data_IF_396744971016
#
_entry.id   IF_396744971016
#
_cell.length_a   1.000
_cell.length_b   1.000
_cell.length_c   1.000
_cell.angle_alpha   90.00
_cell.angle_beta   90.00
_cell.angle_gamma   90.00
#
_symmetry.space_group_name_H-M   'P 1'
#
loop_
_entity.id
_entity.type
_entity.pdbx_description
1 polymer ?
#
# COMPACT_ATOMS: atom_id res chain seq x y z
N UNK A 1 20.65 -30.42 7.23
CA UNK A 1 19.81 -29.60 8.26
C UNK A 1 18.41 -28.89 7.58
N UNK A 2 17.41 -28.52 8.95
CA UNK A 2 16.04 -27.49 8.54
C UNK A 2 17.31 -26.12 8.97
N UNK A 3 16.67 -25.58 7.80
CA UNK A 3 16.96 -24.06 7.14
C UNK A 3 15.64 -22.91 7.15
N UNK A 4 15.82 -22.34 8.07
CA UNK A 4 14.85 -20.75 7.85
C UNK A 4 15.19 -20.01 6.99
N UNK A 5 14.41 -18.74 6.35
CA UNK A 5 14.68 -18.41 5.24
C UNK A 5 13.77 -17.02 5.49
N UNK A 6 14.37 -15.87 6.41
CA UNK A 6 13.81 -14.91 6.49
C UNK A 6 14.18 -13.63 5.74
N UNK A 7 13.18 -12.82 5.87
CA UNK A 7 13.29 -11.95 4.77
C UNK A 7 14.30 -10.56 5.55
N UNK A 8 14.23 -10.30 6.81
CA UNK A 8 15.76 -9.51 6.67
C UNK A 8 16.55 -10.16 7.94
N UNK A 9 17.40 -9.10 8.69
CA UNK A 9 18.44 -9.56 9.95
C UNK A 9 17.63 -9.71 11.29
N UNK A 10 16.75 -9.01 11.37
CA UNK A 10 16.25 -8.45 12.51
C UNK A 10 15.62 -9.51 12.88
N UNK A 11 14.27 -9.83 11.85
CA UNK A 11 13.72 -11.20 12.16
C UNK A 11 14.65 -12.70 12.08
N UNK A 12 15.48 -12.40 11.66
CA UNK A 12 16.21 -14.09 11.26
C UNK A 12 17.18 -13.95 12.57
N UNK A 13 17.17 -13.02 13.23
CA UNK A 13 17.88 -12.89 15.20
C UNK A 13 16.75 -13.19 15.85
N UNK A 14 15.89 -12.84 15.98
CA UNK A 14 15.02 -13.25 16.89
C UNK A 14 14.41 -14.62 16.54
N UNK A 15 13.79 -15.53 15.37
CA UNK A 15 13.93 -16.52 15.09
C UNK A 15 14.91 -17.53 15.56
N UNK A 16 16.35 -17.15 15.42
CA UNK A 16 17.74 -17.59 15.59
C UNK A 16 17.23 -18.17 17.01
N UNK A 17 17.15 -17.04 18.34
CA UNK A 17 17.00 -17.08 19.51
C UNK A 17 16.26 -18.03 19.81
N UNK A 18 15.00 -17.92 19.36
CA UNK A 18 13.91 -19.15 20.38
C UNK A 18 14.63 -20.36 19.33
N UNK A 19 14.52 -20.53 18.22
CA UNK A 19 15.35 -21.69 18.11
C UNK A 19 16.90 -22.37 18.81
N UNK A 20 17.22 -21.88 19.53
CA UNK A 20 18.70 -22.15 20.04
C UNK A 20 19.66 -21.93 19.24
N UNK A 21 19.48 -21.45 17.98
CA UNK A 21 20.56 -21.12 16.68
C UNK A 21 21.50 -20.02 17.28
N UNK A 22 22.59 -20.29 18.52
CA UNK A 22 23.25 -18.94 18.84
C UNK A 22 24.52 -18.84 18.20
N UNK A 23 25.30 -19.70 17.08
CA UNK A 23 26.64 -19.79 16.81
C UNK A 23 26.25 -19.24 15.69
N UNK A 24 26.70 -17.08 15.92
CA UNK A 24 26.83 -16.75 14.63
C UNK A 24 28.00 -16.95 13.33
N UNK A 25 27.14 -16.83 11.85
CA UNK A 25 27.92 -17.12 10.98
C UNK A 25 28.19 -15.51 10.37
N UNK A 26 28.43 -15.81 9.21
CA UNK A 26 28.65 -14.73 7.89
C UNK A 26 26.99 -14.81 7.39
N UNK A 27 26.12 -14.13 7.18
CA UNK A 27 24.51 -14.28 6.37
C UNK A 27 23.72 -15.40 7.44
N UNK A 28 23.79 -15.87 8.13
CA UNK A 28 23.22 -17.01 9.51
C UNK A 28 23.85 -16.82 10.73
N UNK A 29 22.55 -17.67 11.22
CA UNK A 29 22.66 -18.58 12.71
C UNK A 29 22.77 -19.78 12.53
N UNK A 30 23.62 -20.71 13.42
CA UNK A 30 23.73 -22.00 13.27
C UNK A 30 23.09 -22.90 14.65
N UNK A 31 22.57 -23.70 14.88
CA UNK A 31 22.55 -24.55 16.20
C UNK A 31 22.19 -25.99 15.59
N UNK A 32 21.69 -27.11 16.25
CA UNK A 32 21.98 -28.27 16.32
C UNK A 32 20.63 -28.31 15.37
N UNK A 33 20.92 -28.75 14.54
CA UNK A 33 20.53 -29.42 13.22
C UNK A 33 19.63 -28.42 12.33
N UNK A 34 19.93 -27.01 12.89
CA UNK A 34 18.73 -25.97 12.56
C UNK A 34 19.91 -24.50 11.86
N UNK A 35 19.48 -23.76 10.61
CA UNK A 35 20.30 -22.96 10.39
C UNK A 35 19.31 -22.05 10.07
N UNK A 36 19.19 -20.82 10.00
CA UNK A 36 18.22 -19.44 9.99
C UNK A 36 19.16 -18.37 9.56
N UNK A 37 19.09 -18.45 8.17
CA UNK A 37 19.30 -17.16 7.55
C UNK A 37 18.70 -16.40 6.86
N UNK A 38 18.79 -15.26 6.10
CA UNK A 38 18.08 -13.96 5.87
C UNK A 38 18.20 -13.45 4.41
N UNK A 39 17.16 -12.86 3.94
CA UNK A 39 17.41 -11.38 2.94
C UNK A 39 17.70 -10.08 3.01
N UNK A 40 17.42 -9.59 2.43
CA UNK A 40 17.84 -7.93 3.03
C UNK A 40 16.63 -7.40 2.11
N UNK A 41 15.91 -7.78 2.32
CA UNK A 41 14.30 -7.45 1.36
C UNK A 41 14.45 -8.01 0.08
N UNK A 42 14.19 -7.62 -1.52
CA UNK A 42 14.31 -8.90 -2.24
C UNK A 42 16.39 -9.11 -2.83
N UNK A 43 16.67 -10.17 -2.59
CA UNK A 43 18.42 -10.34 -2.98
C UNK A 43 18.40 -10.62 -4.30
N UNK A 44 17.26 -10.63 -5.46
CA UNK A 44 17.01 -10.41 -6.69
C UNK A 44 16.10 -9.88 -7.62
N UNK A 45 16.61 -9.23 -8.88
CA UNK A 45 15.39 -8.31 -9.34
C UNK A 45 15.59 -9.33 -10.87
N UNK A 46 14.63 -8.21 -11.89
CA UNK A 46 13.54 -8.81 -12.37
C UNK A 46 14.77 -8.23 -13.81
N UNK A 47 15.36 -9.26 -14.82
CA UNK A 47 16.36 -8.89 -15.72
C UNK A 47 15.71 -7.66 -16.56
N UNK A 48 16.65 -6.39 -16.54
CA UNK A 48 16.07 -5.59 -17.60
C UNK A 48 15.89 -5.98 -18.89
N UNK A 49 15.42 -5.21 -19.87
CA UNK A 49 14.71 -5.48 -21.58
C UNK A 49 16.07 -5.60 -22.02
N UNK A 50 17.32 -5.30 -21.75
CA UNK A 50 18.64 -5.21 -22.35
C UNK A 50 18.89 -6.89 -22.07
N UNK A 51 18.92 -7.30 -20.66
CA UNK A 51 19.24 -9.10 -20.45
C UNK A 51 18.60 -9.70 -21.38
N UNK A 52 17.54 -9.40 -22.04
CA UNK A 52 16.66 -10.66 -23.07
C UNK A 52 16.68 -10.56 -24.27
N UNK A 53 17.92 -9.43 -24.72
CA UNK A 53 18.64 -9.72 -26.24
C UNK A 53 19.38 -7.85 -26.59
N UNK A 54 20.68 -7.98 -27.25
CA UNK A 54 21.18 -7.01 -27.51
C UNK A 54 20.46 -6.17 -27.70
N UNK A 55 19.34 -6.05 -29.05
CA UNK A 55 18.35 -5.28 -29.76
C UNK A 55 17.79 -4.61 -28.58
N UNK A 56 17.51 -4.65 -27.03
CA UNK A 56 17.00 -3.97 -26.69
C UNK A 56 17.66 -2.89 -25.93
N UNK A 57 19.52 -2.55 -26.10
CA UNK A 57 19.99 -2.02 -25.10
C UNK A 57 19.83 -0.61 -25.90
N UNK A 58 19.17 -0.16 -27.00
CA UNK A 58 18.84 1.19 -27.60
C UNK A 58 17.60 0.93 -28.03
N UNK A 59 16.76 1.79 -27.31
CA UNK A 59 15.73 1.91 -27.30
C UNK A 59 14.90 2.60 -28.69
N UNK A 60 13.80 2.06 -29.37
CA UNK A 60 13.43 2.21 -30.76
C UNK A 60 12.19 1.76 -30.00
N UNK A 61 11.11 2.23 -31.19
CA UNK A 61 9.73 1.93 -31.46
C UNK A 61 9.47 0.73 -31.88
N UNK A 62 10.39 0.67 -32.44
CA UNK A 62 10.06 -0.76 -33.48
C UNK A 62 10.48 -2.15 -33.12
N UNK A 63 11.02 -1.92 -31.38
CA UNK A 63 10.66 -3.17 -30.67
C UNK A 63 10.40 -3.00 -29.63
N UNK A 64 9.05 -1.93 -29.63
CA UNK A 64 7.71 -2.67 -28.30
C UNK A 64 6.59 -3.59 -29.16
N UNK A 65 5.94 -4.01 -28.27
CA UNK A 65 6.25 -3.99 -27.02
C UNK A 65 7.09 -5.45 -26.86
N UNK A 66 7.93 -5.32 -25.40
CA UNK A 66 8.99 -6.39 -24.93
C UNK A 66 8.20 -7.54 -24.38
N UNK A 67 8.05 -8.59 -24.87
CA UNK A 67 7.92 -9.77 -24.64
C UNK A 67 8.51 -10.85 -23.94
N UNK A 68 9.28 -11.00 -22.87
CA UNK A 68 9.83 -12.16 -22.63
C UNK A 68 9.27 -13.44 -22.39
N UNK A 69 9.45 -14.54 -23.13
CA UNK A 69 9.03 -15.87 -23.31
C UNK A 69 9.04 -16.42 -21.99
N UNK A 70 10.37 -16.23 -21.83
CA UNK A 70 10.95 -16.74 -19.94
C UNK A 70 11.64 -15.42 -19.38
N UNK A 71 10.64 -15.48 -18.33
CA UNK A 71 11.03 -14.32 -17.00
C UNK A 71 12.34 -15.03 -16.46
N UNK A 72 13.14 -13.87 -16.21
CA UNK A 72 14.54 -13.99 -15.34
C UNK A 72 14.68 -13.26 -14.50
N UNK A 73 15.12 -13.00 -13.47
CA UNK A 73 15.59 -12.19 -12.24
C UNK A 73 17.16 -12.68 -12.13
N UNK A 74 17.61 -12.08 -11.62
CA UNK A 74 19.41 -11.84 -11.45
C UNK A 74 19.40 -11.44 -10.36
N UNK A 75 20.33 -11.66 -9.40
CA UNK A 75 21.18 -10.91 -8.00
C UNK A 75 21.49 -9.42 -8.25
N UNK A 76 20.95 -9.29 -6.97
CA UNK A 76 21.46 -7.69 -7.05
C UNK A 76 22.10 -7.51 -6.15
N UNK A 77 23.31 -6.29 -7.48
CA UNK A 77 24.90 -6.37 -7.22
C UNK A 77 24.90 -5.56 -5.23
N UNK A 78 24.05 -4.92 -4.89
CA UNK A 78 24.48 -4.23 -3.66
C UNK A 78 24.51 -6.12 -2.44
N UNK A 79 23.37 -7.20 -3.03
CA UNK A 79 23.32 -8.19 -2.02
C UNK A 79 23.68 -9.10 -2.37
N UNK A 80 24.37 -9.29 -3.30
CA UNK A 80 25.03 -10.15 -3.98
C UNK A 80 25.93 -11.63 -3.25
N UNK A 81 26.79 -11.02 -1.80
CA UNK A 81 27.50 -11.69 -1.07
C UNK A 81 26.51 -12.42 -0.42
N UNK A 82 25.16 -11.87 0.01
CA UNK A 82 24.56 -12.61 1.26
C UNK A 82 23.21 -13.51 -0.01
N UNK A 83 22.95 -13.11 -1.11
CA UNK A 83 22.55 -14.08 -1.82
C UNK A 83 23.32 -15.37 -1.95
N UNK A 84 24.82 -15.29 -2.16
CA UNK A 84 25.89 -16.58 -2.06
C UNK A 84 25.68 -17.49 -0.89
N UNK A 85 25.56 -16.50 0.56
CA UNK A 85 25.35 -17.37 1.59
C UNK A 85 24.10 -17.92 1.26
N UNK A 86 22.86 -17.48 0.76
CA UNK A 86 21.34 -17.86 1.08
C UNK A 86 21.71 -19.05 0.29
N UNK A 87 22.01 -18.97 -1.23
CA UNK A 87 22.39 -19.80 -1.97
C UNK A 87 22.83 -21.64 -1.27
N UNK A 88 24.35 -21.28 -0.98
CA UNK A 88 25.31 -22.42 0.16
C UNK A 88 23.99 -22.99 0.95
N UNK A 89 23.39 -22.40 1.73
CA UNK A 89 22.49 -22.65 2.37
C UNK A 89 21.09 -23.91 2.31
N UNK A 90 20.35 -22.84 1.30
CA UNK A 90 19.58 -23.66 0.39
C UNK A 90 19.61 -24.78 -0.28
N UNK A 91 21.14 -24.95 -0.68
CA UNK A 91 21.53 -26.17 -1.92
C UNK A 91 21.78 -27.39 -0.20
N UNK A 92 22.16 -26.84 1.02
CA UNK A 92 22.67 -28.12 1.51
C UNK A 92 21.23 -28.44 2.86
N UNK A 93 19.96 -27.91 2.26
CA UNK A 93 18.83 -27.78 3.14
C UNK A 93 18.24 -29.25 3.03
N UNK A 94 17.72 -29.87 4.02
CA UNK A 94 17.17 -30.70 4.09
C UNK A 94 15.74 -30.77 4.08
N UNK A 95 14.87 -29.51 4.81
CA UNK A 95 13.97 -29.25 4.78
C UNK A 95 14.18 -27.94 4.88
N UNK A 96 13.41 -27.17 3.87
CA UNK A 96 12.94 -25.30 3.80
C UNK A 96 12.12 -24.97 4.90
N UNK A 97 12.01 -23.81 5.61
CA UNK A 97 11.11 -23.34 6.32
C UNK A 97 11.21 -21.53 5.91
N UNK A 98 9.93 -21.25 5.22
CA UNK A 98 9.82 -19.88 4.63
C UNK A 98 9.57 -18.87 5.76
N UNK A 99 10.42 -18.04 6.32
CA UNK A 99 10.43 -18.02 7.06
C UNK A 99 9.97 -15.80 7.21
N UNK A 100 9.70 -15.58 5.75
CA UNK A 100 9.33 -13.70 5.45
C UNK A 100 8.34 -13.73 5.89
N UNK A 101 8.19 -11.85 5.43
CA UNK A 101 6.62 -11.69 5.91
C UNK A 101 5.71 -12.14 5.87
N UNK A 102 4.66 -11.83 6.63
CA UNK A 102 3.62 -12.58 6.36
C UNK A 102 2.17 -12.22 4.99
N UNK A 103 3.15 -11.76 3.78
CA UNK A 103 1.91 -11.34 2.69
C UNK A 103 2.96 -11.73 1.75
N UNK A 104 2.11 -11.36 0.68
CA UNK A 104 2.16 -11.69 -0.96
C UNK A 104 3.76 -11.19 -0.78
N UNK A 105 4.23 -10.26 -0.61
CA UNK A 105 5.84 -9.78 -0.90
C UNK A 105 6.56 -10.44 -0.54
N UNK A 106 7.10 -11.04 1.05
CA UNK A 106 7.65 -11.56 1.69
C UNK A 106 7.54 -13.12 0.85
N UNK A 107 6.20 -14.04 0.46
CA UNK A 107 6.28 -15.07 -0.55
C UNK A 107 6.82 -14.67 -1.71
N UNK A 108 7.16 -13.80 -2.37
CA UNK A 108 7.91 -13.39 -3.52
C UNK A 108 9.22 -13.69 -3.01
N UNK A 109 9.92 -13.33 -2.26
CA UNK A 109 11.07 -12.61 -1.41
C UNK A 109 11.61 -14.29 -1.57
N UNK A 110 10.74 -15.29 -0.76
CA UNK A 110 11.16 -16.30 -0.71
C UNK A 110 11.54 -17.50 -1.68
N UNK A 111 10.26 -17.29 -2.37
CA UNK A 111 10.19 -18.54 -3.79
C UNK A 111 11.02 -18.13 -5.02
N UNK A 112 11.20 -16.51 -5.05
CA UNK A 112 12.71 -16.62 -6.37
C UNK A 112 13.57 -17.41 -5.94
N UNK A 113 13.54 -16.78 -4.47
CA UNK A 113 15.41 -17.72 -4.23
C UNK A 113 15.11 -19.14 -4.14
N UNK A 114 13.89 -20.04 -3.81
CA UNK A 114 13.85 -21.31 -3.89
C UNK A 114 13.73 -21.65 -5.42
N UNK A 115 13.50 -21.22 -5.91
CA UNK A 115 13.34 -21.27 -7.68
C UNK A 115 14.49 -21.26 -8.28
N UNK A 116 15.43 -20.04 -8.17
CA UNK A 116 17.02 -20.02 -8.55
C UNK A 116 17.65 -20.98 -7.71
N UNK A 117 17.71 -21.18 -6.70
CA UNK A 117 18.39 -22.47 -5.78
C UNK A 117 18.15 -23.95 -6.89
N UNK A 118 17.16 -24.13 -7.04
CA UNK A 118 16.81 -25.33 -8.28
C UNK A 118 16.26 -26.13 -6.88
N UNK A 119 15.61 -25.21 -5.56
CA UNK A 119 15.30 -26.35 -4.33
C UNK A 119 14.01 -27.44 -4.68
N UNK A 120 14.35 -28.62 -4.25
CA UNK A 120 12.89 -29.63 -4.61
C UNK A 120 12.53 -30.48 -3.44
N UNK A 121 13.38 -29.69 -2.47
CA UNK A 121 13.29 -30.47 -0.93
C UNK A 121 11.97 -30.33 -0.36
N UNK A 122 11.49 -30.77 0.66
CA UNK A 122 10.58 -30.21 1.87
C UNK A 122 10.37 -28.85 1.77
N UNK A 123 8.93 -28.27 1.81
CA UNK A 123 9.27 -26.83 2.05
C UNK A 123 7.69 -26.14 3.27
N UNK A 124 8.12 -25.76 4.41
CA UNK A 124 6.94 -25.11 5.51
C UNK A 124 7.31 -23.98 5.20
N UNK A 125 5.92 -23.64 5.45
CA UNK A 125 5.67 -21.89 5.88
C UNK A 125 5.85 -21.57 7.38
N UNK A 126 6.20 -20.48 8.17
CA UNK A 126 6.08 -19.66 9.29
C UNK A 126 5.48 -18.51 9.20
N UNK A 127 4.43 -18.53 9.62
CA UNK A 127 3.40 -17.54 9.17
C UNK A 127 3.75 -16.52 10.86
N UNK A 128 4.01 -15.43 10.50
CA UNK A 128 4.25 -14.80 11.88
C UNK A 128 3.39 -13.22 11.68
N UNK A 129 2.93 -12.70 12.31
CA UNK A 129 2.20 -11.61 13.01
C UNK A 129 2.49 -10.77 13.83
N UNK A 130 3.42 -11.53 14.54
CA UNK A 130 4.12 -10.52 15.88
C UNK A 130 5.57 -11.14 16.19
N UNK A 131 6.53 -10.19 16.14
CA UNK A 131 8.11 -10.99 16.52
C UNK A 131 8.82 -11.28 17.99
N UNK A 132 7.66 -11.25 18.97
CA UNK A 132 7.37 -11.55 20.29
C UNK A 132 7.98 -12.75 20.55
N UNK A 133 9.21 -13.06 21.46
CA UNK A 133 9.03 -14.52 21.54
C UNK A 133 8.07 -15.37 21.73
N UNK A 134 7.10 -15.15 22.16
CA UNK A 134 5.88 -16.11 22.17
C UNK A 134 5.07 -16.19 21.27
N UNK A 135 4.81 -15.30 19.69
CA UNK A 135 4.31 -15.49 19.21
C UNK A 135 4.81 -16.27 17.73
N UNK A 136 6.73 -16.34 18.23
CA UNK A 136 7.37 -16.74 17.38
C UNK A 136 7.12 -18.25 17.81
N UNK A 137 7.12 -18.78 19.26
CA UNK A 137 7.04 -20.14 19.65
C UNK A 137 5.76 -20.52 19.07
N UNK A 138 4.41 -20.05 19.38
CA UNK A 138 3.43 -20.26 18.63
C UNK A 138 3.18 -20.69 17.15
N UNK A 139 3.51 -19.93 16.59
CA UNK A 139 3.94 -20.13 14.81
C UNK A 139 4.92 -21.11 14.62
N UNK A 140 6.25 -21.31 15.29
CA UNK A 140 6.67 -22.43 15.42
C UNK A 140 6.00 -23.82 15.70
N UNK A 141 4.94 -23.82 16.32
CA UNK A 141 4.24 -24.76 16.90
C UNK A 141 3.06 -25.29 15.65
N UNK A 142 2.70 -24.08 15.03
CA UNK A 142 1.97 -24.46 13.89
C UNK A 142 2.25 -24.51 12.72
N UNK A 143 3.75 -25.07 12.16
CA UNK A 143 3.94 -24.49 10.51
C UNK A 143 2.90 -25.22 9.34
N UNK A 144 2.74 -24.31 8.66
CA UNK A 144 1.86 -24.48 7.96
C UNK A 144 2.47 -25.09 6.33
N UNK A 145 1.82 -25.89 5.53
CA UNK A 145 2.56 -26.71 4.23
C UNK A 145 2.37 -25.60 3.34
N UNK A 146 3.38 -25.13 2.68
CA UNK A 146 4.10 -24.44 1.73
C UNK A 146 2.99 -24.09 1.08
N UNK A 147 1.84 -24.96 0.61
CA UNK A 147 0.95 -24.54 -0.72
C UNK A 147 -0.13 -24.01 0.15
N UNK A 148 -0.31 -23.76 1.11
CA UNK A 148 -1.33 -23.28 1.52
C UNK A 148 -1.18 -21.77 1.23
N UNK A 149 -0.12 -21.18 1.05
CA UNK A 149 0.33 -19.55 0.90
C UNK A 149 1.10 -19.55 -0.83
N UNK A 150 0.98 -20.74 -1.14
CA UNK A 150 1.51 -20.29 -3.38
C UNK A 150 0.30 -19.76 -3.77
N UNK A 151 -0.68 -19.53 -4.17
CA UNK A 151 -1.42 -18.56 -4.48
C UNK A 151 -1.01 -17.11 -4.18
N UNK A 152 -0.41 -16.69 -3.17
CA UNK A 152 0.15 -15.22 -2.85
C UNK A 152 1.38 -15.02 -3.32
N UNK A 153 1.93 -16.11 -3.95
CA UNK A 153 3.38 -15.92 -4.38
C UNK A 153 2.71 -15.72 -6.22
N UNK A 154 2.07 -16.14 -6.06
CA UNK A 154 1.48 -16.27 -7.56
C UNK A 154 1.00 -14.78 -8.18
N UNK A 155 -0.07 -14.20 -7.35
CA UNK A 155 -0.39 -12.75 -7.55
C UNK A 155 0.70 -11.99 -7.03
N UNK A 156 1.63 -12.23 -6.32
CA UNK A 156 3.17 -10.99 -6.46
C UNK A 156 3.61 -11.16 -7.97
N UNK A 157 4.07 -12.16 -7.79
CA UNK A 157 4.37 -12.90 -9.39
C UNK A 157 4.18 -12.10 -10.73
N UNK A 158 2.18 -12.51 -10.51
CA UNK A 158 1.72 -11.79 -11.78
C UNK A 158 2.01 -10.14 -11.93
N UNK A 159 1.40 -9.59 -10.76
CA UNK A 159 1.89 -7.99 -10.33
C UNK A 159 2.87 -7.61 -10.66
N UNK A 160 4.16 -7.92 -9.82
CA UNK A 160 5.27 -8.08 -10.65
C UNK A 160 5.69 -7.81 -12.37
N UNK A 161 5.18 -9.01 -12.94
CA UNK A 161 5.20 -9.27 -14.45
C UNK A 161 4.76 -8.09 -15.16
N UNK A 162 3.60 -7.82 -14.51
CA UNK A 162 2.28 -6.58 -15.01
C UNK A 162 3.22 -5.24 -15.12
N UNK A 163 3.29 -4.83 -13.70
CA UNK A 163 4.44 -3.81 -13.53
C UNK A 163 5.69 -3.51 -14.18
N UNK A 164 5.78 -4.32 -14.46
CA UNK A 164 7.63 -4.43 -15.12
C UNK A 164 6.91 -4.47 -16.86
N UNK A 165 5.94 -5.23 -17.65
CA UNK A 165 5.41 -5.31 -18.80
C UNK A 165 5.16 -3.74 -19.01
N UNK A 166 3.88 -2.99 -18.40
CA UNK A 166 3.96 -1.89 -18.13
C UNK A 166 4.78 -0.91 -18.37
N UNK A 167 5.66 -0.67 -16.94
CA UNK A 167 6.38 0.13 -16.90
C UNK A 167 7.36 0.12 -18.07
N UNK A 168 8.42 -0.75 -18.24
CA UNK A 168 9.22 -1.57 -19.33
C UNK A 168 8.47 -0.32 -20.67
N UNK A 169 7.59 -0.56 -21.10
CA UNK A 169 7.33 -0.70 -22.48
C UNK A 169 6.31 0.61 -22.72
N UNK A 170 5.93 1.22 -21.63
CA UNK A 170 5.03 2.25 -21.70
C UNK A 170 6.07 3.19 -21.41
N UNK A 171 6.84 3.30 -20.55
CA UNK A 171 7.56 4.48 -20.23
C UNK A 171 8.44 4.47 -21.49
N UNK A 172 9.12 3.78 -21.81
CA UNK A 172 10.43 3.78 -23.46
C UNK A 172 9.42 4.37 -24.07
N UNK A 173 8.53 4.06 -24.54
CA UNK A 173 7.69 4.23 -25.92
C UNK A 173 7.44 5.96 -25.83
N UNK A 174 7.10 6.57 -24.53
CA UNK A 174 6.53 7.48 -24.25
C UNK A 174 7.53 8.51 -23.94
N UNK A 175 9.08 8.13 -23.69
CA UNK A 175 9.97 8.85 -23.29
C UNK A 175 10.52 8.79 -24.85
N UNK A 176 10.53 8.02 -25.82
CA UNK A 176 10.74 8.43 -27.29
C UNK A 176 9.96 9.12 -28.26
N UNK A 177 8.46 8.93 -27.52
CA UNK A 177 7.79 10.34 -28.63
C UNK A 177 8.00 11.60 -27.81
N UNK A 178 8.43 11.28 -26.58
CA UNK A 178 8.81 12.82 -26.05
C UNK A 178 10.05 13.33 -26.52
N UNK A 179 11.34 12.54 -26.93
CA UNK A 179 12.27 12.55 -27.24
C UNK A 179 12.26 13.28 -29.34
N UNK A 180 11.53 12.84 -29.81
CA UNK A 180 10.96 13.23 -30.86
C UNK A 180 10.07 14.36 -30.74
N UNK A 181 9.72 15.41 -29.94
CA UNK A 181 9.05 16.35 -29.37
C UNK A 181 9.74 17.27 -28.99
N UNK A 182 11.60 17.02 -28.90
CA UNK A 182 12.40 17.54 -28.09
C UNK A 182 12.03 17.51 -26.83
N UNK A 183 11.53 16.71 -26.04
CA UNK A 183 11.65 16.53 -24.45
C UNK A 183 13.24 15.22 -24.22
N UNK A 184 14.32 16.29 -23.38
CA UNK A 184 14.91 15.65 -23.12
C UNK A 184 15.23 14.72 -21.59
N UNK A 185 14.26 14.43 -21.31
CA UNK A 185 14.01 13.74 -20.08
C UNK A 185 13.30 12.38 -20.03
N UNK A 186 12.77 11.53 -19.06
CA UNK A 186 12.04 10.24 -19.05
C UNK A 186 10.97 10.85 -19.18
N UNK A 187 9.95 9.89 -19.78
CA UNK A 187 8.27 10.02 -19.46
C UNK A 187 8.27 8.91 -18.80
N UNK A 188 7.78 8.54 -17.38
CA UNK A 188 7.60 7.44 -16.90
C UNK A 188 5.98 6.91 -16.69
N UNK A 189 5.80 5.77 -17.43
CA UNK A 189 4.34 5.52 -17.38
C UNK A 189 4.26 4.04 -16.69
N UNK A 190 3.26 4.06 -15.63
CA UNK A 190 3.51 2.63 -14.94
C UNK A 190 1.60 2.87 -14.38
N UNK A 191 1.28 1.46 -14.13
CA UNK A 191 0.00 1.16 -13.52
C UNK A 191 -0.27 1.79 -12.74
N UNK A 192 1.01 2.33 -11.39
CA UNK A 192 0.41 2.80 -10.00
C UNK A 192 0.39 4.88 -10.28
N UNK A 193 1.64 4.91 -10.63
CA UNK A 193 2.35 6.32 -10.73
C UNK A 193 1.18 6.96 -11.80
N UNK A 194 1.09 7.23 -12.90
CA UNK A 194 -0.13 7.34 -13.50
C UNK A 194 -1.62 7.37 -13.73
N UNK A 195 -2.18 6.46 -12.89
CA UNK A 195 -3.28 6.97 -12.48
C UNK A 195 -2.91 8.13 -11.31
N UNK A 196 -2.05 7.64 -10.46
CA UNK A 196 -2.24 8.79 -9.19
C UNK A 196 -1.41 9.86 -9.50
N UNK A 197 -1.00 10.34 -10.45
CA UNK A 197 -0.60 11.59 -11.27
C UNK A 197 -2.10 12.52 -11.64
N UNK A 198 -2.76 11.34 -12.66
CA UNK A 198 -4.47 11.58 -13.45
C UNK A 198 -5.08 12.14 -12.14
N UNK A 199 -5.41 11.76 -11.15
CA UNK A 199 -6.09 11.94 -10.45
C UNK A 199 -5.53 13.30 -9.23
N UNK A 200 -4.51 14.27 -9.72
CA UNK A 200 -4.07 15.49 -9.07
C UNK A 200 -4.18 16.18 -10.17
N UNK A 201 -4.12 15.91 -11.83
CA UNK A 201 -4.38 16.47 -12.83
C UNK A 201 -5.64 16.59 -13.37
N UNK A 202 -6.60 16.00 -13.12
CA UNK A 202 -7.87 16.15 -12.76
C UNK A 202 -8.80 16.76 -11.99
N UNK A 203 -8.14 17.16 -10.79
CA UNK A 203 -8.34 17.90 -9.94
C UNK A 203 -7.99 19.30 -9.96
N UNK A 204 -6.79 19.49 -10.62
CA UNK A 204 -6.18 20.62 -11.17
C UNK A 204 -7.21 21.40 -12.06
N UNK A 205 -7.55 20.67 -12.81
CA UNK A 205 -8.50 21.03 -14.32
C UNK A 205 -10.25 21.22 -13.69
N UNK A 206 -10.29 20.54 -12.89
CA UNK A 206 -11.87 20.97 -12.28
C UNK A 206 -11.64 22.23 -11.70
N UNK A 207 -10.56 22.45 -10.67
CA UNK A 207 -10.28 23.94 -10.01
C UNK A 207 -10.16 24.85 -10.97
N UNK A 208 -9.26 24.97 -11.99
CA UNK A 208 -8.94 25.77 -13.48
C UNK A 208 -10.21 25.89 -14.43
N UNK A 209 -11.38 25.11 -13.98
CA UNK A 209 -12.49 25.62 -15.26
C UNK A 209 -13.95 25.69 -13.47
N UNK A 210 -13.46 25.74 -12.46
CA UNK A 210 -14.61 26.64 -11.23
C UNK A 210 -14.62 27.96 -11.97
N UNK A 211 -16.13 28.01 -12.26
CA UNK A 211 -17.09 29.34 -12.47
C UNK A 211 -17.45 29.41 -10.88
N UNK A 212 -16.99 30.38 -10.30
CA UNK A 212 -17.81 30.74 -8.65
C UNK A 212 -19.05 31.73 -9.22
N UNK A 213 -19.80 31.31 -8.62
CA UNK A 213 -21.33 31.67 -8.99
C UNK A 213 -21.92 32.15 -7.22
N UNK A 214 -22.39 33.84 -7.41
CA UNK A 214 -22.86 33.77 -6.22
C UNK A 214 -24.41 33.07 -6.06
N UNK A 215 -24.67 33.18 -4.29
CA UNK A 215 -25.61 32.86 -3.91
C UNK A 215 -25.86 33.12 -2.96
N UNK A 216 -27.68 33.00 -2.37
CA UNK A 216 -27.87 33.58 -1.57
C UNK A 216 -28.97 32.39 -0.18
N UNK A 217 -28.38 32.41 1.07
CA UNK A 217 -29.14 31.69 1.95
C UNK A 217 -29.73 32.64 2.86
N UNK A 218 -30.62 31.88 3.73
CA UNK A 218 -30.85 32.84 4.74
C UNK A 218 -31.46 32.27 5.85
N UNK A 219 -30.73 32.47 7.16
CA UNK A 219 -31.33 31.68 8.36
C UNK A 219 -32.14 32.82 8.93
N UNK A 220 -32.70 31.97 9.88
CA UNK A 220 -33.65 32.38 10.40
C UNK A 220 -33.94 32.13 12.08
N UNK A 221 -33.46 33.00 13.05
CA UNK A 221 -33.49 32.85 14.61
C UNK A 221 -35.27 32.50 14.87
N UNK A 222 -35.04 31.61 15.62
CA UNK A 222 -36.45 31.10 16.08
C UNK A 222 -36.63 30.85 17.52
N UNK A 223 -37.66 31.50 18.29
CA UNK A 223 -37.79 30.95 19.68
C UNK A 223 -39.06 30.49 19.55
N UNK A 224 -38.88 28.97 20.76
CA UNK A 224 -40.04 28.49 21.48
C UNK A 224 -39.93 27.62 22.89
N UNK A 225 -40.46 28.08 23.65
CA UNK A 225 -41.00 27.96 25.28
C UNK A 225 -39.69 28.35 25.36
N UNK A 226 -38.99 29.55 25.10
CA UNK A 226 -37.79 30.25 25.63
C UNK A 226 -36.51 29.28 25.26
N UNK A 227 -36.51 28.39 24.36
CA UNK A 227 -35.37 28.19 23.78
C UNK A 227 -35.37 28.52 21.95
N UNK A 228 -34.10 29.49 21.95
CA UNK A 228 -33.91 29.85 20.61
C UNK A 228 -33.23 28.68 19.49
N UNK A 229 -33.40 28.68 18.47
CA UNK A 229 -32.39 27.64 17.44
C UNK A 229 -32.57 28.60 16.28
N UNK A 230 -31.72 28.31 15.18
CA UNK A 230 -32.06 29.03 13.79
C UNK A 230 -32.29 27.70 13.15
N UNK A 231 -33.65 28.62 12.41
CA UNK A 231 -33.82 27.50 11.01
C UNK A 231 -33.04 28.03 9.48
N UNK A 232 -32.52 27.59 8.35
CA UNK A 232 -32.33 27.70 7.38
C UNK A 232 -33.33 27.70 6.11
N UNK A 233 -33.61 29.09 5.55
CA UNK A 233 -34.90 29.04 4.43
C UNK A 233 -33.65 28.31 3.49
N UNK A 234 -35.29 27.32 2.74
CA UNK A 234 -35.03 26.74 1.90
C UNK A 234 -35.96 27.44 0.41
N UNK A 235 -34.67 27.47 -0.40
CA UNK A 235 -35.04 28.18 -1.47
C UNK A 235 -36.99 27.72 -2.58
N UNK A 236 -37.46 28.45 -3.36
CA UNK A 236 -38.69 27.72 -4.24
C UNK A 236 -37.69 26.96 -5.23
N UNK A 237 -38.77 25.94 -5.55
CA UNK A 237 -38.35 25.31 -6.53
C UNK A 237 -38.04 26.15 -8.04
N UNK A 238 -36.98 25.89 -8.93
CA UNK A 238 -36.83 26.71 -9.76
C UNK A 238 -36.00 27.67 -9.77
N UNK A 239 -35.50 28.18 -8.69
CA UNK A 239 -34.75 29.16 -7.65
C UNK A 239 -33.16 28.69 -7.53
N UNK A 240 -33.30 27.40 -7.36
CA UNK A 240 -31.96 26.69 -6.89
C UNK A 240 -30.97 25.86 -8.03
N UNK A 241 -29.82 25.75 -7.43
CA UNK A 241 -29.06 24.79 -8.11
C UNK A 241 -29.19 23.76 -7.58
N UNK A 242 -28.55 22.30 -8.01
CA UNK A 242 -28.51 21.00 -7.42
C UNK A 242 -28.40 20.49 -5.80
N UNK A 243 -27.40 21.50 -5.42
CA UNK A 243 -26.94 21.81 -4.47
C UNK A 243 -28.48 22.24 -3.34
N UNK A 244 -29.29 22.06 -3.90
CA UNK A 244 -30.13 23.36 -3.21
C UNK A 244 -30.10 25.05 -2.61
N UNK A 245 -29.16 25.77 -3.42
CA UNK A 245 -28.59 27.18 -2.67
C UNK A 245 -29.30 28.40 -4.22
N UNK A 246 -30.58 29.34 -3.56
CA UNK A 246 -30.88 29.82 -4.75
C UNK A 246 -29.50 30.96 -5.02
N UNK A 247 -29.62 30.71 -6.53
CA UNK A 247 -28.93 31.45 -7.14
C UNK A 247 -29.42 32.75 -7.68
N UNK A 248 -31.06 33.37 -7.36
CA UNK A 248 -31.43 34.37 -7.41
C UNK A 248 -31.59 35.03 -6.44
N UNK A 249 -30.64 36.56 -6.45
CA UNK A 249 -30.93 37.78 -5.11
C UNK A 249 -32.80 37.77 -5.16
N UNK A 250 -33.11 38.65 -5.78
CA UNK A 250 -34.83 38.95 -5.66
C UNK A 250 -35.49 37.97 -5.16
N UNK A 251 -35.98 37.10 -5.55
CA UNK A 251 -35.79 35.66 -4.59
C UNK A 251 -35.79 35.69 -3.10
N UNK A 252 -34.46 35.55 -2.71
CA UNK A 252 -34.07 35.78 -1.13
C UNK A 252 -33.94 36.88 -0.52
N UNK A 253 -34.13 37.84 -1.42
CA UNK A 253 -34.33 39.01 -0.71
C UNK A 253 -36.06 39.37 -1.01
N UNK A 254 -36.80 38.76 -1.17
CA UNK A 254 -38.27 38.76 -1.16
C UNK A 254 -38.73 37.86 -0.04
N UNK A 255 -38.26 36.72 0.11
CA UNK A 255 -38.09 36.06 1.00
C UNK A 255 -38.09 36.66 2.46
N UNK A 256 -36.49 36.99 2.53
CA UNK A 256 -36.10 37.69 3.49
C UNK A 256 -37.41 38.75 4.26
N UNK A 257 -37.64 39.65 3.24
CA UNK A 257 -38.75 40.66 3.64
C UNK A 257 -40.07 40.36 4.26
N UNK A 258 -40.82 39.29 3.97
CA UNK A 258 -41.79 38.25 3.98
C UNK A 258 -41.21 37.78 5.12
N UNK A 259 -40.70 36.86 5.70
CA UNK A 259 -40.06 36.27 6.90
C UNK A 259 -39.90 37.40 7.51
N UNK A 260 -39.19 38.87 7.38
CA UNK A 260 -39.22 39.73 8.72
C UNK A 260 -40.47 40.58 9.45
N UNK A 261 -41.43 39.93 8.55
CA UNK A 261 -42.35 40.51 8.59
C UNK A 261 -43.31 39.48 9.53
N UNK A 262 -42.90 38.26 9.16
CA UNK A 262 -43.96 37.23 9.64
C UNK A 262 -44.00 37.20 11.29
N UNK A 263 -44.95 37.33 12.32
CA UNK A 263 -44.30 37.00 13.36
C UNK A 263 -44.28 36.11 13.94
N UNK A 264 -44.66 34.85 13.19
CA UNK A 264 -44.65 33.26 13.75
C UNK A 264 -44.07 32.74 12.33
N UNK A 265 -43.65 31.13 13.06
CA UNK A 265 -43.76 30.27 12.03
C UNK A 265 -44.18 29.07 13.17
N UNK A 266 -45.26 28.15 11.74
CA UNK A 266 -45.30 27.25 12.12
C UNK A 266 -44.35 25.85 11.76
N UNK A 267 -44.63 24.94 12.85
CA UNK A 267 -43.47 23.53 12.79
C UNK A 267 -44.73 23.16 11.61
N UNK A 268 -44.23 21.67 10.58
CA UNK A 268 -45.02 21.17 9.61
C UNK A 268 -44.79 19.98 10.20
N UNK A 269 -43.28 19.48 10.56
CA UNK A 269 -43.05 18.08 10.77
C UNK A 269 -41.94 18.11 11.63
N UNK A 270 -41.93 17.28 12.95
CA UNK A 270 -40.92 16.97 13.65
C UNK A 270 -40.56 15.02 13.52
N UNK A 271 -39.48 15.19 13.22
CA UNK A 271 -38.70 13.67 13.31
C UNK A 271 -37.27 13.69 14.75
N UNK A 272 -37.59 12.64 15.49
CA UNK A 272 -36.63 12.59 15.96
C UNK A 272 -35.85 11.02 16.38
N UNK A 273 -34.68 10.74 15.85
CA UNK A 273 -34.15 9.85 15.20
C UNK A 273 -33.00 9.23 16.37
N UNK A 274 -33.14 8.03 16.82
CA UNK A 274 -31.87 7.76 18.17
C UNK A 274 -30.91 7.05 16.73
N UNK A 275 -29.88 7.73 16.86
CA UNK A 275 -28.34 7.66 16.04
C UNK A 275 -27.90 6.73 17.10
N UNK A 276 -26.92 5.66 16.57
CA UNK A 276 -26.12 5.07 17.35
C UNK A 276 -24.83 5.28 16.35
N UNK A 277 -23.65 5.86 17.24
CA UNK A 277 -22.26 5.77 16.44
C UNK A 277 -21.42 4.51 17.49
N UNK A 278 -21.37 3.51 16.38
CA UNK A 278 -20.14 2.60 16.67
C UNK A 278 -18.29 3.06 17.59
N UNK A 279 -17.59 2.74 18.01
CA UNK A 279 -16.38 2.96 17.96
C UNK A 279 -15.59 2.66 16.57
N UNK A 280 -14.48 3.01 15.84
CA UNK A 280 -13.79 3.23 14.74
C UNK A 280 -12.98 1.48 15.28
N UNK A 281 -12.72 0.96 14.26
CA UNK A 281 -12.11 -0.05 13.63
C UNK A 281 -10.33 -0.18 14.36
N UNK A 282 -10.18 -0.97 14.62
CA UNK A 282 -8.58 -0.86 14.38
C UNK A 282 -7.19 -0.25 13.27
N UNK A 283 -6.50 0.18 13.34
CA UNK A 283 -6.07 0.66 12.23
C UNK A 283 -5.73 -0.34 11.03
N UNK A 284 -5.80 -0.39 9.84
CA UNK A 284 -4.59 -0.50 8.74
C UNK A 284 -3.71 0.46 8.86
N UNK A 285 -2.83 -0.22 7.65
CA UNK A 285 -1.58 1.10 7.74
C UNK A 285 -2.49 2.81 6.82
N UNK A 286 -2.92 2.41 5.92
CA UNK A 286 -3.77 3.58 5.28
C UNK A 286 -4.30 4.55 6.08
N UNK A 287 -5.61 4.03 6.72
CA UNK A 287 -6.03 4.81 8.11
C UNK A 287 -5.19 5.06 9.37
N UNK A 288 -4.28 4.61 9.48
CA UNK A 288 -3.05 5.31 10.56
C UNK A 288 -2.57 6.30 10.01
N UNK A 289 -1.80 6.21 8.56
CA UNK A 289 -1.61 7.10 7.79
C UNK A 289 -2.42 8.54 8.19
N UNK A 290 -3.88 8.64 7.94
CA UNK A 290 -4.07 9.25 7.58
C UNK A 290 -4.42 10.13 8.62
N UNK A 291 -4.89 9.33 9.80
CA UNK A 291 -4.92 10.22 11.12
C UNK A 291 -3.51 10.55 11.43
N UNK A 292 -2.19 10.08 11.44
CA UNK A 292 -1.43 10.84 11.58
C UNK A 292 -0.95 11.75 10.94
N UNK A 293 -1.24 12.02 9.65
CA UNK A 293 -1.09 13.07 8.72
C UNK A 293 -1.84 14.31 9.15
N UNK A 294 -3.13 14.00 10.01
CA UNK A 294 -4.48 14.97 10.26
C UNK A 294 -3.77 15.79 11.37
N UNK A 295 -3.75 14.52 12.26
CA UNK A 295 -3.33 14.95 13.66
C UNK A 295 -1.71 15.46 14.73
N UNK A 296 -0.48 14.70 13.72
CA UNK A 296 0.34 15.25 14.07
C UNK A 296 1.03 15.86 12.32
N UNK A 297 0.79 15.95 11.46
CA UNK A 297 1.51 16.60 10.45
C UNK A 297 2.76 15.57 9.65
N UNK A 298 2.40 13.95 10.06
CA UNK A 298 3.38 13.51 9.68
C UNK A 298 3.20 12.83 8.34
N UNK A 299 4.66 12.81 7.51
CA UNK A 299 4.00 12.14 6.33
C UNK A 299 3.82 10.74 5.81
N UNK A 300 3.57 10.51 4.69
CA UNK A 300 3.35 8.82 4.78
C UNK A 300 4.42 7.95 4.75
N UNK A 301 5.74 8.08 4.52
CA UNK A 301 6.80 7.51 4.79
C UNK A 301 7.30 7.67 6.26
N UNK A 302 7.32 8.55 6.92
CA UNK A 302 7.68 8.98 8.17
C UNK A 302 6.46 7.86 9.11
N UNK A 303 5.13 8.18 9.09
CA UNK A 303 4.93 6.96 9.68
C UNK A 303 4.43 5.57 9.97
N UNK A 304 5.08 5.46 8.68
CA UNK A 304 5.30 3.78 7.98
C UNK A 304 6.97 3.58 8.71
N UNK A 305 8.01 4.61 8.57
CA UNK A 305 9.23 4.18 9.13
C UNK A 305 8.86 4.12 11.02
N UNK A 306 8.48 4.88 11.43
CA UNK A 306 7.94 4.86 13.16
C UNK A 306 7.16 3.58 12.95
N UNK A 307 6.42 3.22 12.42
CA UNK A 307 5.44 2.30 12.83
C UNK A 307 6.29 0.84 12.54
N UNK A 308 7.18 0.60 11.63
CA UNK A 308 8.10 -0.60 11.55
C UNK A 308 9.02 -0.44 12.83
N UNK A 309 9.95 0.87 13.03
CA UNK A 309 10.51 0.80 13.85
C UNK A 309 9.84 0.06 15.69
N UNK A 310 8.75 0.57 15.66
CA UNK A 310 7.63 -0.13 16.51
C UNK A 310 7.29 -1.83 16.50
N UNK A 311 7.44 -2.03 15.49
CA UNK A 311 6.95 -3.53 15.03
C UNK A 311 8.51 -4.45 15.51
N UNK A 312 9.44 -3.54 15.22
CA UNK A 312 10.51 -4.48 14.54
C UNK A 312 11.56 -4.33 15.83
N UNK A 313 11.78 -3.23 16.36
CA UNK A 313 12.70 -2.51 17.22
C UNK A 313 12.06 -2.47 18.75
N UNK A 314 10.77 -1.95 19.04
CA UNK A 314 10.67 -1.54 20.09
C UNK A 314 9.71 -2.99 20.60
N UNK A 315 9.01 -3.92 19.45
CA UNK A 315 7.99 -4.81 19.31
C UNK A 315 6.73 -4.69 19.94
N UNK A 316 6.12 -3.46 19.83
CA UNK A 316 5.49 -2.60 21.11
C UNK A 316 4.17 -2.85 19.96
N UNK A 317 4.06 -3.11 18.51
CA UNK A 317 3.00 -3.33 17.83
C UNK A 317 2.92 -4.61 17.31
N UNK A 318 1.53 -4.68 16.70
CA UNK A 318 1.61 -6.03 15.32
C UNK A 318 2.17 -5.69 14.06
N UNK A 319 2.32 -6.48 13.00
CA UNK A 319 3.11 -6.20 11.54
C UNK A 319 2.15 -4.87 10.80
N UNK A 320 2.71 -4.01 10.66
CA UNK A 320 2.96 -2.51 10.72
C UNK A 320 2.01 -2.24 8.89
N UNK A 321 2.27 -3.14 7.97
CA UNK A 321 1.75 -3.16 6.36
C UNK A 321 0.71 -3.88 6.21
N UNK A 322 -0.30 -3.77 7.28
CA UNK A 322 -1.35 -4.64 6.58
C UNK A 322 -2.54 -3.71 6.78
N UNK A 323 -3.00 -4.71 5.64
CA UNK A 323 -4.39 -3.52 4.96
C UNK A 323 -5.83 -4.11 5.72
N UNK A 324 -5.97 -5.06 6.61
CA UNK A 324 -7.24 -5.38 7.60
C UNK A 324 -7.20 -4.27 8.78
N UNK A 325 -8.38 -3.75 9.16
CA UNK A 325 -8.29 -3.15 10.44
C UNK A 325 -9.84 -3.33 10.93
#
# INVERSE_FOLDING_TARGET
>A
MRVFLCEKPSQGKDIARVLGAGQRGNGCYSGAGVVVTWCIGHLVEAVPPEGYGEQYKRWAIEQLPILPERWRVEPKAATAAQFKVVQLLVAKASELVIATDADREGEMIAREIIDLCDYRGPIQRLWLSALNDASIRKALGALKPSAETLPLYFSALARSRADWLIGMNLSRLFTLLGRQAGYTGVLSVGRVQTPTLKLVVDRDREIARFVCVPFWAIEVALSHAGQSFVASWTPPQGSNDDAGRCLQQPVAQQAAERLRTASSAQVLSVETERVREGPPLPFDLGTLQEVCSKQLGLDVQETLDIAQALYETHKATTYPRSDSG
#
